data_IF_824719976559
#
_entry.id   IF_824719976559
#
_cell.length_a   1.000
_cell.length_b   1.000
_cell.length_c   1.000
_cell.angle_alpha   90.00
_cell.angle_beta   90.00
_cell.angle_gamma   90.00
#
_symmetry.space_group_name_H-M   'P 1'
#
loop_
_entity.id
_entity.type
_entity.pdbx_description
1 polymer ?
#
# COMPACT_ATOMS: atom_id res chain seq x y z
N UNK A 1 24.70 -35.62 37.23
CA UNK A 1 24.34 -33.50 37.20
C UNK A 1 23.89 -33.85 35.94
N UNK A 2 22.77 -33.33 35.62
CA UNK A 2 22.84 -32.53 34.22
C UNK A 2 21.01 -32.16 34.90
N UNK A 3 21.45 -30.91 35.46
CA UNK A 3 20.22 -29.74 35.78
C UNK A 3 20.00 -29.19 34.00
N UNK A 4 19.37 -29.31 33.57
CA UNK A 4 18.64 -28.31 32.56
C UNK A 4 17.74 -27.69 33.14
N UNK A 5 17.80 -26.34 33.46
CA UNK A 5 15.97 -25.70 33.49
C UNK A 5 15.31 -25.67 32.79
N UNK A 6 14.42 -26.59 32.92
CA UNK A 6 13.19 -26.36 32.30
C UNK A 6 12.34 -25.16 31.86
N UNK A 7 12.69 -24.82 30.44
CA UNK A 7 12.39 -23.05 29.85
C UNK A 7 10.66 -23.45 30.42
N UNK A 8 10.46 -22.58 31.24
CA UNK A 8 9.33 -22.23 31.79
C UNK A 8 8.32 -20.83 30.84
N UNK A 9 7.55 -21.10 29.68
CA UNK A 9 7.36 -20.14 28.75
C UNK A 9 6.66 -19.08 29.91
N UNK A 10 7.10 -17.89 29.46
CA UNK A 10 6.59 -16.68 29.79
C UNK A 10 5.39 -16.38 29.93
N UNK A 11 4.97 -16.27 31.14
CA UNK A 11 3.30 -15.95 31.34
C UNK A 11 2.79 -14.98 30.19
N UNK A 12 2.06 -14.85 29.58
CA UNK A 12 1.65 -13.80 28.43
C UNK A 12 0.85 -12.94 29.97
N UNK A 13 1.71 -11.63 29.76
CA UNK A 13 0.66 -10.74 30.00
C UNK A 13 -0.70 -10.53 30.16
N UNK A 14 -1.77 -10.18 30.68
CA UNK A 14 -3.11 -10.02 30.62
C UNK A 14 -3.13 -8.10 30.43
N UNK A 15 -2.19 -7.50 30.42
CA UNK A 15 -1.86 -6.29 29.51
C UNK A 15 -2.32 -5.85 28.06
N UNK A 16 -3.19 -5.42 27.88
CA UNK A 16 -3.72 -5.03 26.44
C UNK A 16 -2.72 -4.75 25.78
N UNK A 17 -2.41 -5.29 24.85
CA UNK A 17 -1.28 -4.91 23.44
C UNK A 17 -1.72 -3.10 23.16
N UNK A 18 -0.56 -2.45 23.78
CA UNK A 18 -1.12 -0.75 23.55
C UNK A 18 0.39 -0.77 22.71
N UNK A 19 0.35 0.27 21.42
CA UNK A 19 1.52 1.04 20.82
C UNK A 19 2.34 1.72 22.03
N UNK A 20 3.77 0.78 22.09
CA UNK A 20 4.52 1.69 23.39
C UNK A 20 5.86 2.68 22.16
N UNK A 21 4.54 3.75 21.37
CA UNK A 21 5.47 4.46 20.45
C UNK A 21 6.65 4.57 20.19
N UNK A 22 7.38 3.35 20.03
CA UNK A 22 8.94 2.70 19.87
C UNK A 22 9.19 3.20 18.07
N UNK A 23 8.41 3.68 17.29
CA UNK A 23 8.81 3.73 15.78
C UNK A 23 8.62 2.81 14.70
N UNK A 24 9.10 1.00 15.25
CA UNK A 24 9.51 0.00 14.71
C UNK A 24 8.63 -0.05 13.78
N UNK A 25 7.51 -0.26 13.76
CA UNK A 25 6.60 -0.19 12.95
C UNK A 25 5.95 1.00 12.09
N UNK A 26 6.16 2.17 12.81
CA UNK A 26 5.66 3.21 11.85
C UNK A 26 6.71 3.32 10.77
N UNK A 27 8.32 2.94 10.81
CA UNK A 27 8.95 2.70 10.06
C UNK A 27 9.27 2.07 8.50
N UNK A 28 8.34 1.12 8.75
CA UNK A 28 7.98 -0.14 7.89
C UNK A 28 6.77 0.40 7.04
N UNK A 29 5.95 1.63 7.33
CA UNK A 29 5.25 2.07 6.85
C UNK A 29 3.74 2.48 7.65
N UNK A 30 2.96 2.76 7.34
CA UNK A 30 1.54 3.27 7.61
C UNK A 30 0.75 2.23 7.48
N UNK A 31 -0.49 1.96 8.31
CA UNK A 31 -1.77 1.07 8.40
C UNK A 31 -2.21 0.92 7.12
N UNK A 32 -2.43 -0.28 6.81
CA UNK A 32 -3.95 -0.42 5.48
C UNK A 32 -5.23 0.10 7.05
N UNK A 33 -6.28 0.71 6.11
CA UNK A 33 -7.27 1.08 6.64
C UNK A 33 -8.70 0.35 6.30
N UNK A 34 -9.20 -0.44 7.61
CA UNK A 34 -10.48 -1.18 7.62
C UNK A 34 -11.56 -0.34 8.06
N UNK A 35 -13.02 -1.12 7.65
CA UNK A 35 -14.10 -0.61 7.84
C UNK A 35 -14.28 0.38 9.69
N UNK A 36 -14.11 0.24 9.88
CA UNK A 36 -13.83 0.32 11.51
C UNK A 36 -12.68 2.08 11.92
N UNK A 37 -12.23 2.09 10.40
CA UNK A 37 -11.39 3.61 10.50
C UNK A 37 -12.00 4.42 9.79
N UNK A 38 -13.30 4.18 8.88
CA UNK A 38 -14.13 5.66 8.54
C UNK A 38 -14.65 6.23 9.07
N UNK A 39 -15.15 6.13 10.22
CA UNK A 39 -15.62 7.28 11.75
C UNK A 39 -13.71 8.22 11.94
N UNK A 40 -12.77 8.19 11.39
CA UNK A 40 -11.74 8.58 11.61
C UNK A 40 -11.47 9.98 10.33
N UNK A 41 -12.50 9.58 9.32
CA UNK A 41 -11.96 10.32 8.12
C UNK A 41 -13.39 11.15 8.09
N UNK A 42 -14.58 10.76 8.91
CA UNK A 42 -15.59 11.11 8.96
C UNK A 42 -15.20 11.94 9.82
N UNK A 43 -14.93 12.48 11.02
CA UNK A 43 -14.43 13.08 12.07
C UNK A 43 -13.28 14.40 11.54
N UNK A 44 -12.63 14.01 10.26
CA UNK A 44 -11.75 15.10 9.77
C UNK A 44 -10.43 14.57 10.61
N UNK A 45 -10.15 13.46 11.25
CA UNK A 45 -8.19 12.90 11.86
C UNK A 45 -7.92 12.60 10.83
N UNK A 46 -8.40 12.30 10.04
CA UNK A 46 -7.64 11.45 8.76
C UNK A 46 -8.23 12.43 8.02
N UNK A 47 -7.53 12.89 6.29
CA UNK A 47 -8.15 13.36 5.42
C UNK A 47 -7.50 12.62 4.03
N UNK A 48 -8.17 12.83 3.17
CA UNK A 48 -7.63 11.93 1.75
C UNK A 48 -6.10 11.97 1.36
N UNK A 49 -5.77 13.67 2.01
CA UNK A 49 -4.15 13.38 1.33
C UNK A 49 -3.00 13.04 2.46
N UNK A 50 -3.65 12.01 3.12
CA UNK A 50 -2.91 10.76 4.13
C UNK A 50 -2.98 9.72 4.08
N UNK A 51 -3.98 9.15 2.48
CA UNK A 51 -4.29 8.53 1.97
C UNK A 51 -3.33 8.12 0.82
N UNK A 52 -2.91 6.72 0.33
CA UNK A 52 -2.44 6.30 -0.91
C UNK A 52 -3.26 4.81 -0.93
N UNK A 53 -4.09 5.00 -2.47
CA UNK A 53 -4.67 3.81 -3.13
C UNK A 53 -3.69 2.75 -3.11
N UNK A 54 -3.24 1.51 -2.74
CA UNK A 54 -2.70 0.50 -3.28
C UNK A 54 -3.37 -0.55 -4.09
N UNK A 55 -3.42 -0.18 -5.49
CA UNK A 55 -3.67 -0.86 -6.82
C UNK A 55 -4.26 -2.43 -6.90
N UNK A 56 -4.84 -2.69 -6.87
CA UNK A 56 -4.82 -4.15 -7.52
C UNK A 56 -3.87 -4.88 -8.56
N UNK A 57 -2.75 -5.72 -8.58
CA UNK A 57 -1.89 -5.76 -8.86
C UNK A 57 -0.34 -4.95 -8.80
N UNK A 58 -0.57 -4.42 -7.64
CA UNK A 58 0.96 -3.71 -7.48
C UNK A 58 1.67 -4.15 -6.80
N UNK A 59 2.46 -4.13 -6.69
CA UNK A 59 3.78 -5.05 -5.97
C UNK A 59 3.78 -4.27 -4.12
N UNK A 60 3.45 -5.62 -3.99
CA UNK A 60 3.41 -5.00 -2.55
C UNK A 60 4.44 -6.17 -1.51
N UNK A 61 4.76 -5.76 -0.58
CA UNK A 61 5.58 -6.68 0.32
C UNK A 61 4.62 -7.17 1.51
N UNK A 62 4.43 -8.32 1.27
CA UNK A 62 3.56 -8.79 2.14
C UNK A 62 4.32 -9.11 3.75
N UNK A 63 4.43 -8.49 5.06
CA UNK A 63 5.29 -8.84 6.03
C UNK A 63 4.28 -9.78 6.91
N UNK A 64 2.92 -10.45 6.79
CA UNK A 64 2.48 -11.74 7.42
C UNK A 64 3.78 -12.41 6.98
N UNK A 65 3.49 -12.89 5.33
CA UNK A 65 3.78 -13.83 4.83
C UNK A 65 5.36 -13.75 4.14
N UNK A 66 5.99 -12.42 4.28
CA UNK A 66 7.32 -12.61 4.00
C UNK A 66 7.82 -12.55 2.72
N UNK A 67 6.60 -12.26 1.22
CA UNK A 67 6.71 -12.34 0.65
C UNK A 67 7.09 -11.05 -0.16
N UNK A 68 7.22 -11.32 -1.71
CA UNK A 68 7.35 -10.08 -2.45
C UNK A 68 6.05 -10.47 -3.65
N UNK A 69 5.08 -9.74 -3.59
CA UNK A 69 4.18 -10.22 -4.64
C UNK A 69 3.16 -9.17 -4.64
N UNK A 70 1.98 -9.90 -6.52
CA UNK A 70 0.82 -8.36 -6.77
C UNK A 70 0.11 -8.30 -5.51
N UNK A 71 -0.88 -7.59 -5.13
CA UNK A 71 -1.84 -7.20 -4.36
C UNK A 71 -2.82 -7.81 -4.97
N UNK A 72 -3.61 -9.29 -4.66
CA UNK A 72 -4.66 -9.81 -5.35
C UNK A 72 -5.59 -8.55 -5.12
N UNK A 73 -6.38 -7.41 -4.47
CA UNK A 73 -7.02 -6.53 -4.53
C UNK A 73 -6.48 -5.36 -4.33
N UNK A 74 -7.55 -4.44 -4.50
CA UNK A 74 -7.56 -2.84 -3.78
C UNK A 74 -7.16 -2.42 -2.20
N UNK A 75 -6.09 -2.15 -2.19
CA UNK A 75 -6.86 -1.13 -0.46
C UNK A 75 -6.21 0.03 -0.22
N UNK A 76 -6.78 0.56 0.51
CA UNK A 76 -6.36 2.25 1.01
C UNK A 76 -5.20 2.03 2.43
N UNK A 77 -4.84 3.00 2.20
CA UNK A 77 -3.85 2.69 3.22
C UNK A 77 -2.94 4.09 3.88
N UNK A 78 -2.85 4.33 5.08
CA UNK A 78 -1.79 5.90 5.45
C UNK A 78 -0.55 5.42 4.27
N UNK A 79 -0.67 6.98 3.51
CA UNK A 79 0.52 7.10 2.76
C UNK A 79 2.16 7.14 3.50
N UNK A 80 3.20 6.79 2.76
CA UNK A 80 4.32 7.04 3.44
C UNK A 80 4.71 8.82 3.67
N UNK A 81 5.40 9.18 3.87
CA UNK A 81 6.21 10.33 4.37
C UNK A 81 6.82 10.84 2.84
N UNK A 82 6.80 11.57 2.17
CA UNK A 82 8.10 12.08 0.84
C UNK A 82 9.66 11.04 1.16
N UNK A 83 9.70 10.90 0.23
CA UNK A 83 10.86 10.62 -0.39
C UNK A 83 11.62 9.09 0.70
N UNK A 84 10.66 8.65 1.17
CA UNK A 84 10.64 7.18 2.41
C UNK A 84 9.71 6.10 2.35
N UNK A 85 9.76 5.07 3.04
CA UNK A 85 8.89 3.99 3.52
C UNK A 85 8.15 4.53 4.39
N UNK A 86 8.50 5.09 5.41
CA UNK A 86 8.13 5.58 7.08
C UNK A 86 6.35 6.03 7.03
N UNK A 87 5.70 5.32 7.92
CA UNK A 87 4.30 6.61 7.91
C UNK A 87 4.47 7.92 7.50
N UNK A 88 3.50 8.27 7.14
CA UNK A 88 3.18 9.97 7.50
C UNK A 88 3.60 10.65 8.54
N UNK A 89 2.88 10.14 9.83
CA UNK A 89 2.30 10.72 11.12
C UNK A 89 4.07 10.28 12.13
N UNK A 90 4.67 9.75 11.32
CA UNK A 90 5.91 9.06 11.97
C UNK A 90 6.89 10.98 12.30
N UNK A 91 7.09 10.65 13.47
CA UNK A 91 8.25 11.92 13.97
C UNK A 91 9.69 11.30 14.45
N UNK A 92 10.52 11.74 14.16
CA UNK A 92 11.90 11.60 14.84
C UNK A 92 12.15 12.79 16.23
N UNK A 93 12.66 12.21 17.71
CA UNK A 93 12.92 11.13 17.95
C UNK A 93 11.29 10.42 18.26
N UNK A 94 11.08 9.34 17.84
CA UNK A 94 9.97 8.36 17.77
C UNK A 94 8.71 8.77 18.25
N UNK A 95 7.92 9.33 17.30
CA UNK A 95 6.59 9.82 18.27
C UNK A 95 5.59 9.68 16.91
N UNK A 96 4.64 9.65 17.72
CA UNK A 96 3.01 9.29 16.20
C UNK A 96 2.18 10.65 16.58
N UNK A 97 2.05 11.62 15.74
CA UNK A 97 1.48 13.08 15.47
C UNK A 97 -0.52 12.74 15.35
N UNK A 98 -0.70 11.15 15.49
CA UNK A 98 -2.07 11.42 15.33
C UNK A 98 -2.11 9.59 16.51
N UNK A 99 -1.69 9.83 17.35
CA UNK A 99 -1.61 8.58 18.28
C UNK A 99 -2.89 8.35 18.97
N UNK A 100 -3.83 9.16 19.18
CA UNK A 100 -5.08 9.57 19.92
C UNK A 100 -6.10 8.92 18.62
N UNK A 101 -5.48 9.45 17.99
CA UNK A 101 -6.65 8.72 16.21
C UNK A 101 -5.74 7.66 15.60
N UNK A 102 -5.69 7.00 16.20
CA UNK A 102 -4.64 5.43 15.34
C UNK A 102 -5.75 4.45 14.70
N UNK A 103 -5.06 4.57 13.24
CA UNK A 103 -6.16 2.82 12.69
C UNK A 103 -5.95 1.81 13.71
N UNK A 104 -6.83 1.37 12.77
CA UNK A 104 -7.26 0.00 13.76
C UNK A 104 -6.12 -0.91 13.57
N UNK A 105 -5.40 -1.44 12.44
CA UNK A 105 -4.14 -2.19 12.69
C UNK A 105 -3.04 -1.40 13.54
N UNK A 106 -3.27 0.19 13.90
CA UNK A 106 -2.34 0.70 14.72
C UNK A 106 -2.75 0.06 16.34
N UNK A 107 -3.83 -0.14 16.75
CA UNK A 107 -4.71 0.01 17.62
C UNK A 107 -3.95 -1.33 17.89
N UNK A 108 -4.16 -2.92 17.02
CA UNK A 108 -4.06 -3.86 17.56
C UNK A 108 -2.94 -4.39 17.15
N UNK A 109 -1.75 -3.82 16.87
CA UNK A 109 -0.60 -4.31 16.10
C UNK A 109 -0.06 -4.65 17.79
N UNK A 110 0.43 -5.45 18.37
CA UNK A 110 1.51 -5.98 19.45
C UNK A 110 2.91 -6.26 18.41
N UNK A 111 3.83 -5.12 18.91
CA UNK A 111 5.14 -5.33 18.04
C UNK A 111 5.86 -6.63 18.83
N UNK A 112 5.39 -7.09 19.60
CA UNK A 112 5.94 -8.91 19.91
C UNK A 112 5.16 -9.72 19.69
N UNK A 113 3.90 -9.57 19.26
CA UNK A 113 2.85 -10.46 19.21
C UNK A 113 2.13 -10.29 17.85
N UNK A 114 2.22 -10.34 16.70
CA UNK A 114 1.60 -9.90 15.42
C UNK A 114 0.16 -10.42 15.24
N UNK A 115 -0.06 -11.71 16.05
CA UNK A 115 -0.91 -12.78 15.24
C UNK A 115 -1.93 -12.26 15.42
N UNK A 116 -2.66 -11.60 16.23
CA UNK A 116 -3.76 -10.50 16.25
C UNK A 116 -3.97 -9.08 15.28
N UNK A 117 -3.23 -8.82 14.37
CA UNK A 117 -2.49 -8.37 13.51
C UNK A 117 -3.06 -9.27 11.84
N UNK A 118 -2.25 -10.24 11.78
CA UNK A 118 -2.15 -11.52 11.45
C UNK A 118 -3.72 -11.92 10.90
N UNK A 119 -4.69 -12.11 11.93
CA UNK A 119 -6.19 -12.11 11.66
C UNK A 119 -6.76 -11.45 11.16
N UNK A 120 -6.50 -10.12 11.53
CA UNK A 120 -7.53 -9.03 10.86
C UNK A 120 -7.15 -8.58 9.13
N UNK A 121 -5.75 -8.85 9.03
CA UNK A 121 -4.98 -8.39 7.88
C UNK A 121 -5.77 -8.24 6.56
N UNK A 122 -6.18 -9.62 6.20
CA UNK A 122 -7.10 -9.86 4.99
C UNK A 122 -8.75 -9.30 5.45
N UNK A 123 -8.99 -9.07 6.39
CA UNK A 123 -10.77 -8.67 6.88
C UNK A 123 -11.11 -6.99 6.66
N UNK A 124 -12.32 -7.09 6.00
CA UNK A 124 -12.67 -5.20 6.05
C UNK A 124 -11.77 -3.95 5.72
N UNK A 125 -10.81 -4.59 4.71
CA UNK A 125 -10.26 -3.56 4.32
C UNK A 125 -10.90 -2.33 3.30
N UNK A 126 -10.66 -1.51 3.47
CA UNK A 126 -11.27 -0.60 2.83
C UNK A 126 -10.32 -0.34 1.57
N UNK A 127 -11.24 -0.07 0.37
CA UNK A 127 -11.00 0.41 -0.91
C UNK A 127 -11.16 1.82 -0.97
N UNK A 128 -11.14 2.80 -2.04
CA UNK A 128 -11.73 3.58 -2.84
C UNK A 128 -12.92 3.84 -2.45
N UNK A 129 -14.00 3.49 -3.44
CA UNK A 129 -15.25 3.11 -3.76
C UNK A 129 -16.41 2.97 -2.02
N UNK A 130 -15.54 2.51 -1.27
CA UNK A 130 -16.23 2.67 0.59
C UNK A 130 -15.60 4.27 0.90
N UNK A 131 -15.50 4.76 0.40
CA UNK A 131 -14.86 6.28 0.90
C UNK A 131 -15.36 7.14 0.20
N UNK A 132 -14.96 6.77 -1.30
CA UNK A 132 -15.84 7.99 -2.21
C UNK A 132 -17.21 7.62 -2.36
N UNK A 133 -18.01 9.14 -2.31
CA UNK A 133 -19.02 8.80 -2.61
C UNK A 133 -19.30 8.52 -4.35
N UNK A 134 -20.04 7.92 -4.24
CA UNK A 134 -20.66 7.52 -5.50
C UNK A 134 -21.17 9.08 -6.50
N UNK A 135 -20.22 8.98 -7.97
CA UNK A 135 -20.30 10.07 -8.75
C UNK A 135 -19.33 10.27 -9.92
N UNK A 136 -19.00 11.39 -10.73
CA UNK A 136 -17.82 11.60 -11.71
C UNK A 136 -16.85 11.36 -10.80
N UNK A 137 -16.20 11.66 -10.09
CA UNK A 137 -14.89 10.95 -9.28
C UNK A 137 -14.42 9.70 -9.41
N UNK A 138 -15.36 9.14 -8.89
CA UNK A 138 -15.76 7.62 -8.84
C UNK A 138 -14.95 6.93 -10.16
N UNK A 139 -16.14 7.70 -10.85
CA UNK A 139 -15.85 6.79 -12.18
C UNK A 139 -14.84 7.49 -13.25
N UNK A 140 -14.30 8.27 -12.67
CA UNK A 140 -12.89 8.62 -13.29
C UNK A 140 -11.79 8.04 -12.55
N UNK A 141 -12.02 7.67 -11.44
CA UNK A 141 -11.17 6.53 -10.87
C UNK A 141 -11.20 4.95 -10.84
N UNK A 142 -12.43 5.06 -11.50
CA UNK A 142 -12.48 3.79 -11.91
C UNK A 142 -12.19 3.58 -13.73
N UNK A 143 -12.06 4.42 -14.09
CA UNK A 143 -12.01 4.58 -15.53
C UNK A 143 -10.51 4.35 -15.75
N UNK A 144 -9.83 5.40 -15.12
CA UNK A 144 -8.07 5.10 -14.51
C UNK A 144 -7.81 4.02 -14.50
N UNK A 145 -8.49 3.08 -13.52
CA UNK A 145 -8.22 1.91 -13.07
C UNK A 145 -8.09 1.10 -13.89
N UNK A 146 -9.13 0.90 -15.24
CA UNK A 146 -9.18 -0.26 -16.61
C UNK A 146 -8.36 0.03 -17.26
N UNK A 147 -7.88 1.75 -17.73
CA UNK A 147 -6.94 2.35 -18.71
C UNK A 147 -5.73 1.91 -18.19
N UNK A 148 -5.30 1.70 -16.97
CA UNK A 148 -3.68 1.93 -16.48
C UNK A 148 -3.77 0.08 -15.58
N UNK A 149 -4.55 -0.77 -15.72
CA UNK A 149 -4.72 -2.14 -15.08
C UNK A 149 -3.21 -2.87 -14.82
N UNK A 150 -2.33 -2.52 -14.00
CA UNK A 150 -1.40 -3.27 -13.53
C UNK A 150 -1.33 -4.80 -13.49
N UNK A 151 -2.28 -5.62 -13.50
CA UNK A 151 -2.06 -6.93 -13.72
C UNK A 151 -2.55 -7.03 -15.68
N UNK A 152 -2.76 -6.58 -16.25
CA UNK A 152 -2.79 -6.47 -18.31
C UNK A 152 -1.28 -5.98 -18.17
N UNK A 153 -0.89 -4.66 -17.76
CA UNK A 153 0.87 -3.89 -17.50
C UNK A 153 1.55 -4.75 -17.81
N UNK A 154 1.36 -5.58 -16.39
CA UNK A 154 2.61 -6.94 -16.44
C UNK A 154 3.21 -7.87 -17.54
N UNK A 155 1.78 -7.45 -18.00
CA UNK A 155 1.33 -8.73 -19.28
C UNK A 155 2.28 -7.74 -20.81
N UNK A 156 1.60 -6.77 -20.88
CA UNK A 156 2.32 -6.04 -22.17
C UNK A 156 4.09 -5.47 -21.54
N UNK A 157 4.43 -5.86 -20.52
CA UNK A 157 5.12 -5.83 -19.68
C UNK A 157 6.29 -6.82 -20.60
N UNK A 158 6.20 -8.29 -19.65
CA UNK A 158 6.59 -9.53 -21.05
C UNK A 158 6.57 -9.45 -21.90
N UNK A 159 5.50 -9.06 -22.84
CA UNK A 159 5.80 -9.07 -24.20
C UNK A 159 6.66 -8.11 -24.56
N UNK A 160 7.05 -6.96 -23.90
CA UNK A 160 7.47 -5.42 -25.00
C UNK A 160 9.06 -5.86 -24.25
N UNK A 161 9.81 -6.91 -23.07
CA UNK A 161 10.91 -7.23 -22.71
C UNK A 161 11.17 -8.57 -23.82
N UNK A 162 10.04 -9.06 -24.37
CA UNK A 162 10.20 -10.41 -25.65
C UNK A 162 10.56 -9.89 -27.00
N UNK A 163 10.35 -8.76 -27.08
CA UNK A 163 10.65 -7.90 -28.41
C UNK A 163 9.46 -7.21 -29.09
N UNK A 164 8.03 -7.63 -28.74
CA UNK A 164 7.12 -7.23 -28.82
C UNK A 164 7.13 -5.18 -28.97
N UNK A 165 6.72 -4.72 -30.26
CA UNK A 165 6.89 -3.25 -30.59
C UNK A 165 5.24 -2.68 -30.53
N UNK A 166 4.55 -3.53 -30.83
CA UNK A 166 3.23 -3.22 -30.07
C UNK A 166 2.49 -3.43 -28.88
N UNK A 167 3.39 -3.89 -27.84
CA UNK A 167 3.69 -4.09 -26.39
C UNK A 167 4.33 -2.76 -26.03
N UNK A 168 5.03 -2.63 -26.52
CA UNK A 168 6.06 -1.30 -26.43
C UNK A 168 5.45 -0.20 -26.23
N UNK A 169 4.20 -0.13 -27.24
CA UNK A 169 3.67 1.51 -27.72
C UNK A 169 2.62 1.08 -26.59
N UNK A 170 1.85 -0.34 -26.54
CA UNK A 170 0.65 0.18 -25.52
C UNK A 170 1.24 0.50 -23.83
N UNK A 171 1.99 0.35 -23.92
CA UNK A 171 3.15 0.66 -22.42
C UNK A 171 3.39 2.08 -21.91
N UNK A 172 3.71 2.70 -23.40
CA UNK A 172 3.74 4.63 -23.29
C UNK A 172 2.63 4.92 -23.05
N UNK A 173 1.74 4.41 -24.39
CA UNK A 173 -0.02 4.50 -23.86
C UNK A 173 -0.76 4.49 -23.12
N UNK A 174 -0.45 3.67 -21.90
CA UNK A 174 -0.51 3.68 -20.40
C UNK A 174 0.16 4.85 -19.53
N UNK A 175 1.41 5.12 -19.64
CA UNK A 175 2.02 5.98 -19.19
C UNK A 175 1.68 7.33 -19.91
N UNK A 176 1.26 7.64 -20.92
CA UNK A 176 1.30 9.55 -21.51
C UNK A 176 -0.95 9.14 -20.59
N UNK A 177 -1.46 8.13 -20.33
CA UNK A 177 -3.25 8.58 -20.05
C UNK A 177 -2.46 8.72 -18.81
N UNK A 178 -1.78 8.27 -17.45
CA UNK A 178 -1.75 8.00 -16.42
C UNK A 178 -1.44 9.85 -16.09
N UNK A 179 -0.31 10.52 -16.63
CA UNK A 179 0.77 11.37 -16.51
C UNK A 179 -0.68 12.53 -16.85
N UNK A 180 -1.39 12.30 -18.17
CA UNK A 180 -2.68 13.03 -18.54
C UNK A 180 -3.73 13.23 -17.20
N UNK A 181 -4.44 12.11 -16.64
CA UNK A 181 -5.22 12.18 -15.34
C UNK A 181 -4.68 12.69 -14.38
N UNK A 182 -3.52 12.66 -13.93
CA UNK A 182 -2.82 13.56 -13.17
C UNK A 182 -2.65 15.16 -13.25
N UNK A 183 -2.33 15.19 -14.28
CA UNK A 183 -2.46 16.81 -14.99
C UNK A 183 -4.03 17.68 -15.11
N UNK A 184 -4.97 16.58 -15.59
CA UNK A 184 -6.09 16.76 -16.04
C UNK A 184 -6.94 17.34 -14.82
N UNK A 185 -6.98 16.34 -13.99
CA UNK A 185 -7.73 16.49 -12.51
C UNK A 185 -7.57 17.64 -11.59
N UNK A 186 -6.48 17.88 -11.38
CA UNK A 186 -6.35 19.23 -10.88
C UNK A 186 -6.54 20.40 -11.56
N UNK A 187 -6.11 20.24 -12.82
CA UNK A 187 -6.52 21.78 -13.92
C UNK A 187 -8.05 21.84 -13.85
N UNK A 188 -8.41 20.82 -14.09
CA UNK A 188 -10.13 21.06 -15.09
C UNK A 188 -11.50 20.49 -13.88
N UNK A 189 -10.82 20.20 -12.78
CA UNK A 189 -11.96 19.59 -11.62
C UNK A 189 -11.44 19.60 -10.23
N UNK A 190 -10.59 20.44 -10.14
CA UNK A 190 -10.08 21.05 -8.87
C UNK A 190 -9.91 20.08 -8.10
N UNK A 191 -9.11 18.98 -8.57
CA UNK A 191 -8.82 17.94 -7.61
C UNK A 191 -7.52 18.27 -6.49
N UNK A 192 -7.75 18.53 -5.59
CA UNK A 192 -6.44 18.96 -5.06
C UNK A 192 -5.22 17.47 -4.94
N UNK A 193 -4.12 18.39 -5.44
CA UNK A 193 -2.92 17.30 -6.01
C UNK A 193 -2.34 16.72 -4.98
N UNK A 194 -2.30 16.86 -3.42
CA UNK A 194 -2.51 15.56 -2.84
C UNK A 194 -3.03 14.72 -2.71
N UNK A 195 -4.23 15.08 -2.78
CA UNK A 195 -5.14 13.86 -2.94
C UNK A 195 -4.96 12.85 -3.88
N UNK A 196 -4.16 13.11 -4.92
CA UNK A 196 -3.94 12.08 -6.26
C UNK A 196 -3.66 10.65 -5.98
N UNK A 197 -2.73 10.81 -4.95
CA UNK A 197 -2.38 9.64 -4.36
C UNK A 197 -3.63 8.15 -3.75
N UNK A 198 -4.38 9.16 -3.63
CA UNK A 198 -5.68 8.56 -3.19
C UNK A 198 -6.62 8.29 -4.06
N UNK A 199 -6.76 9.03 -5.04
CA UNK A 199 -7.48 9.12 -6.44
C UNK A 199 -6.99 8.07 -7.59
N UNK A 200 -5.86 8.35 -7.37
CA UNK A 200 -4.94 7.51 -8.98
C UNK A 200 -3.82 6.22 -8.46
N UNK A 201 -4.06 5.96 -6.86
CA UNK A 201 -2.98 5.27 -6.68
C UNK A 201 -1.22 5.75 -6.20
N UNK A 202 0.02 5.18 -6.58
CA UNK A 202 1.24 5.24 -7.19
C UNK A 202 1.42 5.73 -8.44
N UNK A 203 2.04 6.83 -9.08
CA UNK A 203 1.90 7.08 -10.47
C UNK A 203 2.28 5.91 -11.32
N UNK A 204 2.08 5.69 -12.55
CA UNK A 204 2.77 4.45 -13.38
C UNK A 204 4.14 4.77 -13.49
N UNK A 205 4.54 5.69 -13.95
CA UNK A 205 6.38 5.77 -13.92
C UNK A 205 6.82 5.68 -12.53
N UNK A 206 6.25 5.55 -11.76
CA UNK A 206 6.96 4.58 -10.41
C UNK A 206 6.66 3.52 -10.19
N UNK A 207 5.59 2.85 -10.20
CA UNK A 207 5.14 1.39 -10.47
C UNK A 207 5.88 0.61 -11.68
N UNK A 208 5.69 1.16 -13.39
CA UNK A 208 6.16 0.30 -13.85
C UNK A 208 7.77 -0.54 -13.95
N UNK A 209 8.62 0.33 -13.47
CA UNK A 209 9.97 -0.42 -13.27
C UNK A 209 9.71 -1.73 -12.83
N UNK A 210 8.92 -1.73 -11.42
CA UNK A 210 9.17 -2.72 -10.78
C UNK A 210 8.04 -4.10 -11.21
N UNK A 211 7.48 -4.13 -11.96
CA UNK A 211 6.53 -4.62 -13.20
C UNK A 211 7.38 -5.44 -13.97
N UNK A 212 8.67 -4.22 -14.91
CA UNK A 212 9.29 -4.73 -15.66
C UNK A 212 10.48 -5.72 -15.37
N UNK A 213 11.10 -5.33 -13.80
CA UNK A 213 11.83 -6.15 -13.73
C UNK A 213 11.73 -7.71 -13.03
N UNK A 214 10.00 -7.73 -12.81
CA UNK A 214 9.61 -8.83 -12.63
C UNK A 214 9.45 -9.42 -13.87
N UNK A 215 9.22 -8.78 -14.87
CA UNK A 215 8.70 -9.35 -16.39
C UNK A 215 10.18 -9.95 -17.32
N UNK A 216 11.11 -9.34 -16.73
CA UNK A 216 12.46 -9.78 -16.81
C UNK A 216 12.53 -11.20 -16.89
N UNK A 217 13.12 -12.22 -17.42
CA UNK A 217 13.46 -13.57 -17.71
C UNK A 217 14.41 -13.84 -16.54
N UNK A 218 14.32 -14.58 -15.89
CA UNK A 218 15.21 -15.19 -14.88
C UNK A 218 17.05 -15.11 -14.62
N UNK A 219 17.46 -14.72 -15.73
CA UNK A 219 19.14 -14.52 -15.51
C UNK A 219 19.79 -14.26 -14.76
N UNK A 220 19.30 -14.46 -13.23
CA UNK A 220 20.10 -14.24 -12.63
C UNK A 220 20.57 -15.81 -11.77
N UNK A 221 20.88 -16.93 -12.61
CA UNK A 221 21.11 -18.00 -11.62
C UNK A 221 21.93 -18.59 -13.05
N UNK A 222 23.37 -18.36 -13.73
CA UNK A 222 23.72 -19.08 -14.74
C UNK A 222 23.36 -20.57 -14.65
N UNK A 223 23.02 -20.95 -15.78
CA UNK A 223 23.28 -22.70 -15.82
C UNK A 223 24.50 -22.80 -16.19
N UNK A 224 25.08 -23.31 -14.61
CA UNK A 224 26.17 -24.29 -14.77
C UNK A 224 26.33 -24.99 -16.00
N UNK A 225 27.47 -25.70 -16.44
CA UNK A 225 27.46 -26.43 -17.70
C UNK A 225 27.47 -27.80 -16.89
#
# INVERSE_FOLDING_TARGET
MDDTPAHTPAALSDTPAACRRCGRCCRLGGPALHAADLPLLRAGRLTLADLVTLRRGEGVTDNVAGRVGPSPTELVKLRPASGGRACLFYRDPPACAIHDASPLECRTLFCDAPQALAALYAKDRLTRADILAPGPLAELCAHHDAETDLTRLAAVCRAAAAGDDAAREAARAALRFDAAMRELLPARLGVAPQTLPFHLGRPLAQALPALRAAAAPAALYKRRP
#
